data_IF_275116506363
#
_entry.id   IF_275116506363
#
_cell.length_a   1.000
_cell.length_b   1.000
_cell.length_c   1.000
_cell.angle_alpha   90.00
_cell.angle_beta   90.00
_cell.angle_gamma   90.00
#
_symmetry.space_group_name_H-M   'P 1'
#
loop_
_entity.id
_entity.type
_entity.pdbx_description
1 polymer ?
#
# COMPACT_ATOMS: atom_id res chain seq x y z
N UNK A 1 -33.58 -32.14 -7.26
CA UNK A 1 -32.85 -32.41 -7.42
C UNK A 1 -32.39 -30.66 -8.04
N UNK A 2 -33.06 -29.70 -8.64
CA UNK A 2 -32.70 -28.54 -9.62
C UNK A 2 -32.62 -27.05 -8.44
N UNK A 3 -33.66 -27.29 -7.13
CA UNK A 3 -33.69 -26.67 -6.21
C UNK A 3 -32.46 -27.05 -5.08
N UNK A 4 -31.97 -28.26 -4.58
CA UNK A 4 -30.60 -28.29 -3.70
C UNK A 4 -29.41 -27.95 -4.65
N UNK A 5 -29.30 -27.80 -5.77
CA UNK A 5 -28.39 -27.58 -6.96
C UNK A 5 -28.54 -25.69 -6.51
N UNK A 6 -29.14 -25.12 -6.95
CA UNK A 6 -29.36 -23.90 -6.71
C UNK A 6 -28.98 -23.16 -5.29
N UNK A 7 -29.73 -24.13 -4.51
CA UNK A 7 -28.96 -23.59 -2.98
C UNK A 7 -27.52 -23.54 -2.77
N UNK A 8 -27.06 -25.03 -3.26
CA UNK A 8 -25.84 -25.15 -2.92
C UNK A 8 -24.56 -24.36 -3.79
N UNK A 9 -24.96 -24.18 -5.05
CA UNK A 9 -24.70 -22.49 -5.49
C UNK A 9 -24.33 -21.31 -5.03
N UNK A 10 -25.67 -21.28 -4.79
CA UNK A 10 -25.62 -19.56 -4.14
C UNK A 10 -24.86 -19.59 -2.54
N UNK A 11 -24.83 -20.52 -1.72
CA UNK A 11 -24.17 -20.76 -0.34
C UNK A 11 -22.83 -20.44 -0.75
N UNK A 12 -22.07 -21.44 -2.08
CA UNK A 12 -20.48 -21.61 -1.89
C UNK A 12 -19.88 -19.99 -3.04
N UNK A 13 -21.39 -19.05 -3.70
CA UNK A 13 -21.13 -17.92 -4.33
C UNK A 13 -20.39 -16.65 -3.39
N UNK A 14 -21.72 -16.84 -2.36
CA UNK A 14 -21.48 -15.76 -0.74
C UNK A 14 -20.50 -16.32 -0.22
N UNK A 15 -20.11 -17.07 -0.15
CA UNK A 15 -18.59 -17.59 1.00
C UNK A 15 -17.42 -16.57 0.31
N UNK A 16 -17.41 -16.91 -1.00
CA UNK A 16 -16.49 -16.50 -1.68
C UNK A 16 -16.26 -14.70 -2.31
N UNK A 17 -17.53 -14.18 -1.88
CA UNK A 17 -17.50 -12.69 -2.49
C UNK A 17 -16.96 -12.54 -0.94
N UNK A 18 -17.54 -13.11 0.28
CA UNK A 18 -16.71 -12.32 1.26
C UNK A 18 -15.28 -12.62 1.90
N UNK A 19 -14.46 -13.27 1.44
CA UNK A 19 -13.48 -14.02 1.54
C UNK A 19 -12.79 -12.97 0.41
N UNK A 20 -12.85 -12.47 -0.69
CA UNK A 20 -12.62 -11.63 -1.54
C UNK A 20 -12.66 -9.80 -0.99
N UNK A 21 -13.56 -9.71 -0.15
CA UNK A 21 -13.53 -8.64 0.55
C UNK A 21 -13.11 -8.45 1.20
N UNK A 22 -12.88 -9.27 2.29
CA UNK A 22 -12.19 -9.26 3.63
C UNK A 22 -10.83 -8.96 3.00
N UNK A 23 -10.15 -9.90 1.89
CA UNK A 23 -8.63 -9.74 1.20
C UNK A 23 -8.74 -8.52 0.73
N UNK A 24 -9.61 -7.85 0.61
CA UNK A 24 -9.82 -6.62 -0.46
C UNK A 24 -9.31 -5.35 0.49
N UNK A 25 -9.76 -5.52 2.16
CA UNK A 25 -10.08 -4.71 2.95
C UNK A 25 -8.45 -4.65 3.86
N UNK A 26 -7.82 -5.87 3.87
CA UNK A 26 -6.37 -6.27 4.43
C UNK A 26 -5.65 -5.66 3.39
N UNK A 27 -5.88 -5.60 2.30
CA UNK A 27 -4.52 -4.69 1.28
C UNK A 27 -4.71 -3.49 1.76
N UNK A 28 -5.68 -2.60 1.75
CA UNK A 28 -6.11 -1.08 2.12
C UNK A 28 -5.98 -0.83 3.23
N UNK A 29 -6.05 -1.77 4.13
CA UNK A 29 -5.21 -1.20 5.42
C UNK A 29 -4.19 -1.25 5.45
N UNK A 30 -3.41 -2.57 4.97
CA UNK A 30 -1.87 -2.25 5.22
C UNK A 30 -1.06 -1.50 3.84
N UNK A 31 -1.99 -0.69 3.01
CA UNK A 31 -1.44 0.07 1.88
C UNK A 31 -1.27 1.29 3.39
N UNK A 32 -2.53 1.79 4.21
CA UNK A 32 -2.51 3.23 4.42
C UNK A 32 -1.38 3.01 5.75
N UNK A 33 -1.44 2.03 6.31
CA UNK A 33 -0.32 1.89 7.35
C UNK A 33 0.57 1.93 6.72
N UNK A 34 1.03 1.58 5.85
CA UNK A 34 2.55 1.86 5.29
C UNK A 34 2.61 2.84 4.82
N UNK A 35 1.49 4.09 4.03
CA UNK A 35 1.49 5.40 3.48
C UNK A 35 1.90 6.29 4.93
N UNK A 36 1.18 6.18 5.85
CA UNK A 36 1.40 6.95 7.38
C UNK A 36 2.88 6.60 7.87
N UNK A 37 3.89 5.79 7.55
CA UNK A 37 4.91 5.57 8.60
C UNK A 37 5.95 6.32 7.48
N UNK A 38 5.76 6.08 6.03
CA UNK A 38 6.51 7.60 5.03
C UNK A 38 6.64 8.43 5.65
N UNK A 39 4.86 8.93 5.29
CA UNK A 39 4.67 10.21 6.04
C UNK A 39 5.50 10.22 6.87
N UNK A 40 5.61 10.06 8.11
CA UNK A 40 6.04 10.29 9.38
C UNK A 40 7.75 9.94 9.22
N UNK A 41 8.53 8.95 8.31
CA UNK A 41 9.98 8.75 8.19
C UNK A 41 10.35 10.49 7.13
N UNK A 42 9.31 10.90 6.64
CA UNK A 42 9.30 11.81 5.52
C UNK A 42 9.31 13.54 6.28
N UNK A 43 8.50 13.37 7.04
CA UNK A 43 8.37 14.60 7.83
C UNK A 43 9.59 14.53 8.93
N UNK A 44 10.09 13.88 9.52
CA UNK A 44 11.57 13.90 10.10
C UNK A 44 11.93 14.34 9.37
N UNK A 45 12.59 13.98 8.03
CA UNK A 45 13.82 14.87 7.53
C UNK A 45 13.56 16.04 6.73
N UNK A 46 12.07 16.25 6.33
CA UNK A 46 11.60 17.67 6.39
C UNK A 46 12.22 18.31 7.38
N UNK A 47 11.84 18.22 8.89
CA UNK A 47 12.08 19.13 10.28
C UNK A 47 13.70 19.13 10.03
N UNK A 48 14.15 18.30 10.10
CA UNK A 48 15.91 17.99 10.05
C UNK A 48 16.53 19.38 9.14
N UNK A 49 15.71 19.30 7.82
CA UNK A 49 15.98 20.13 6.76
C UNK A 49 16.00 21.80 7.19
N UNK A 50 14.71 21.78 7.76
CA UNK A 50 14.58 23.13 8.38
C UNK A 50 14.92 24.11 9.36
N UNK A 51 15.99 22.83 9.97
CA UNK A 51 17.05 23.01 10.82
C UNK A 51 15.90 23.13 12.19
N UNK A 52 14.80 22.75 12.47
CA UNK A 52 13.91 22.66 13.27
C UNK A 52 14.17 21.25 14.57
N UNK A 53 15.25 20.31 14.23
CA UNK A 53 15.23 19.48 14.47
C UNK A 53 16.89 19.41 14.26
N UNK A 54 17.50 19.26 15.57
CA UNK A 54 19.30 18.77 15.28
C UNK A 54 19.79 17.79 14.12
N UNK A 55 20.38 17.79 13.28
CA UNK A 55 21.24 17.18 12.28
C UNK A 55 21.84 15.97 13.37
N UNK A 56 21.06 15.30 13.79
CA UNK A 56 21.66 13.45 13.79
C UNK A 56 21.59 12.59 13.04
N UNK A 57 22.89 12.14 12.63
CA UNK A 57 22.95 11.01 11.47
C UNK A 57 22.23 9.98 11.88
N UNK A 58 21.76 9.67 13.21
CA UNK A 58 20.86 8.40 13.51
C UNK A 58 19.82 8.54 13.10
N UNK A 59 18.77 9.83 13.65
CA UNK A 59 17.57 10.01 13.31
C UNK A 59 17.24 10.13 11.50
N UNK A 60 18.17 10.80 10.77
CA UNK A 60 18.02 10.82 9.43
C UNK A 60 18.47 9.08 8.72
N UNK A 61 18.79 8.65 9.79
CA UNK A 61 19.31 7.41 8.62
C UNK A 61 18.26 6.42 8.90
N UNK A 62 17.12 6.17 10.50
CA UNK A 62 15.98 5.30 10.58
C UNK A 62 15.39 6.04 10.00
N UNK A 63 14.87 7.15 9.48
CA UNK A 63 13.89 7.38 8.58
C UNK A 63 14.32 7.01 7.10
N UNK A 64 15.43 7.43 6.68
CA UNK A 64 15.62 6.45 5.26
C UNK A 64 15.80 5.47 5.32
N UNK A 65 15.66 4.68 6.40
CA UNK A 65 15.89 3.09 6.44
C UNK A 65 13.94 2.48 6.14
N UNK A 66 13.15 3.35 7.11
CA UNK A 66 11.47 3.28 7.07
C UNK A 66 11.55 3.72 5.72
N UNK A 67 11.87 4.64 5.12
CA UNK A 67 11.26 4.89 3.64
C UNK A 67 11.58 4.05 2.70
N UNK A 68 13.53 3.18 2.56
CA UNK A 68 13.37 2.54 1.92
C UNK A 68 12.69 0.96 2.06
N UNK A 69 12.55 0.65 3.92
CA UNK A 69 11.88 -0.72 3.52
C UNK A 69 10.33 -0.73 3.01
N UNK A 70 9.67 0.77 2.99
CA UNK A 70 8.61 0.56 2.84
C UNK A 70 7.96 0.87 1.31
N UNK A 71 9.29 0.97 0.23
CA UNK A 71 9.28 1.34 -0.85
C UNK A 71 9.58 0.24 -1.76
N UNK A 72 9.47 0.35 -3.17
CA UNK A 72 10.08 -0.65 -4.25
C UNK A 72 9.10 -1.74 -3.86
N UNK A 73 9.41 -3.14 -3.58
CA UNK A 73 8.31 -4.40 -4.01
C UNK A 73 7.20 -4.04 -3.15
N UNK A 74 7.94 -3.85 -1.69
CA UNK A 74 6.85 -3.71 -0.45
C UNK A 74 5.85 -2.80 -0.59
N UNK A 75 6.10 -1.61 -1.35
CA UNK A 75 5.38 -0.67 -1.88
C UNK A 75 4.17 -1.15 -2.64
N UNK A 76 4.65 -2.07 -4.19
CA UNK A 76 3.93 -2.13 -5.49
C UNK A 76 3.13 -3.64 -4.49
N UNK A 77 3.42 -4.69 -4.23
CA UNK A 77 2.65 -5.00 -3.46
C UNK A 77 1.61 -5.00 -2.56
N UNK A 78 0.94 -3.52 -2.44
CA UNK A 78 0.74 -3.09 -1.54
C UNK A 78 -0.77 -2.21 -2.56
N UNK A 79 -0.72 -2.25 -3.73
CA UNK A 79 -1.40 -1.83 -5.50
C UNK A 79 -2.22 -2.80 -6.04
N UNK A 80 -2.33 -4.17 -5.35
CA UNK A 80 -3.31 -4.81 -6.46
C UNK A 80 -4.13 -4.13 -7.08
N UNK A 81 -4.83 -4.46 -8.73
CA UNK A 81 -5.69 -3.68 -9.17
C UNK A 81 -7.25 -3.69 -8.82
N UNK A 82 -7.41 -5.39 -8.36
CA UNK A 82 -8.73 -5.01 -7.37
C UNK A 82 -8.74 -3.87 -6.16
N UNK A 83 -8.36 -2.93 -5.79
CA UNK A 83 -8.30 -2.63 -4.40
C UNK A 83 -7.85 -1.30 -5.14
N UNK A 84 -7.93 -0.63 -6.59
CA UNK A 84 -7.67 0.86 -6.96
C UNK A 84 -8.93 1.49 -7.18
N UNK A 85 -9.95 1.23 -6.39
CA UNK A 85 -11.70 1.86 -6.40
C UNK A 85 -11.90 2.50 -4.82
N UNK A 86 -13.06 2.57 -4.46
CA UNK A 86 -13.64 2.97 -3.10
C UNK A 86 -14.22 1.69 -2.54
N UNK A 87 -13.14 1.41 -0.94
CA UNK A 87 -13.02 2.51 -0.14
C UNK A 87 -11.66 3.35 -0.30
N UNK A 88 -11.28 2.65 -1.30
CA UNK A 88 -9.77 2.87 -1.13
C UNK A 88 -9.47 4.91 -2.08
N UNK A 89 -8.36 5.67 -1.57
CA UNK A 89 -8.25 6.55 -2.31
C UNK A 89 -7.10 6.60 -3.53
N UNK A 90 -6.85 5.15 -3.44
CA UNK A 90 -6.41 4.61 -4.61
C UNK A 90 -6.73 4.95 -6.06
N UNK A 91 -6.64 5.73 -7.57
CA UNK A 91 -7.23 5.82 -8.14
C UNK A 91 -6.87 4.73 -9.67
N UNK A 92 -7.38 4.59 -10.22
CA UNK A 92 -7.26 3.00 -11.34
C UNK A 92 -6.05 3.80 -12.69
N UNK A 93 -5.56 5.34 -12.54
CA UNK A 93 -4.70 5.44 -13.07
C UNK A 93 -3.50 4.83 -12.80
N UNK A 94 -3.69 3.98 -11.64
CA UNK A 94 -2.11 3.63 -11.09
C UNK A 94 -2.05 2.33 -12.16
N UNK A 95 -2.92 1.41 -12.26
CA UNK A 95 -3.01 0.41 -13.07
C UNK A 95 -2.40 0.65 -14.85
N UNK A 96 -3.31 2.10 -15.01
CA UNK A 96 -2.95 2.51 -16.85
C UNK A 96 -1.41 2.61 -16.58
N UNK A 97 -0.32 3.29 -15.43
CA UNK A 97 0.58 3.79 -15.65
C UNK A 97 1.49 3.00 -14.96
N UNK A 98 1.20 1.21 -14.86
CA UNK A 98 1.40 0.70 -13.87
C UNK A 98 3.23 0.74 -14.42
N UNK A 99 4.05 0.52 -14.60
CA UNK A 99 5.37 0.57 -14.97
C UNK A 99 6.09 1.61 -14.56
N UNK A 100 5.80 2.84 -14.46
CA UNK A 100 5.77 4.00 -14.67
C UNK A 100 6.09 4.38 -12.68
N UNK A 101 4.40 3.41 -12.04
CA UNK A 101 4.28 3.68 -10.70
C UNK A 101 5.60 2.67 -10.07
N UNK A 102 5.66 1.56 -10.59
CA UNK A 102 6.80 0.24 -10.15
C UNK A 102 8.38 1.04 -9.86
N UNK A 103 8.37 1.77 -11.25
CA UNK A 103 9.69 2.06 -11.31
C UNK A 103 10.31 3.54 -10.44
N UNK A 104 9.07 4.34 -10.33
CA UNK A 104 9.47 5.38 -9.15
C UNK A 104 9.19 4.60 -7.90
N UNK A 105 8.71 3.63 -7.35
CA UNK A 105 8.66 3.15 -5.85
C UNK A 105 10.20 2.21 -5.93
N UNK A 106 10.63 1.22 -6.76
CA UNK A 106 11.43 0.71 -6.71
C UNK A 106 12.81 2.02 -7.09
N UNK A 107 12.35 3.20 -7.60
CA UNK A 107 13.66 4.46 -7.20
C UNK A 107 13.85 4.99 -6.02
N UNK A 108 12.66 5.20 -5.64
CA UNK A 108 12.92 5.78 -4.21
C UNK A 108 13.26 5.02 -3.12
N UNK A 109 13.56 3.72 -3.31
CA UNK A 109 13.58 2.77 -2.53
C UNK A 109 15.60 2.68 -2.90
N UNK A 110 16.06 3.21 -3.80
CA UNK A 110 17.13 2.62 -4.24
C UNK A 110 17.52 4.13 -3.38
N UNK A 111 17.21 5.43 -3.28
CA UNK A 111 17.73 6.45 -2.72
C UNK A 111 17.27 6.75 -0.86
N UNK A 112 16.71 5.96 -0.48
CA UNK A 112 16.30 5.48 0.61
C UNK A 112 17.75 4.76 1.24
#
# INVERSE_FOLDING_TARGET
MRRAAIIGILSLACASAVVAATRRDAFIEARQASMKEMAAAAKTITVMFDGKLADNATTFKEAAETLRARTGPALIAKFPSVTLHAPSGAKLEIDQVRPEFEALACHIGRLA
#
